data_IF_667580500560
#
_entry.id   IF_667580500560
#
_cell.length_a   1.000
_cell.length_b   1.000
_cell.length_c   1.000
_cell.angle_alpha   90.00
_cell.angle_beta   90.00
_cell.angle_gamma   90.00
#
_symmetry.space_group_name_H-M   'P 1'
#
loop_
_entity.id
_entity.type
_entity.pdbx_description
1 polymer ?
#
# COMPACT_ATOMS: atom_id res chain seq x y z
N UNK A 1 -78.47 2.22 -43.93
CA UNK A 1 -79.05 2.97 -42.79
C UNK A 1 -77.67 2.46 -41.35
N UNK A 2 -77.54 3.45 -41.26
CA UNK A 2 -76.34 3.18 -40.41
C UNK A 2 -76.31 2.80 -38.76
N UNK A 3 -75.74 1.81 -38.42
CA UNK A 3 -75.48 1.85 -36.99
C UNK A 3 -74.15 1.09 -36.82
N UNK A 4 -73.08 1.18 -35.79
CA UNK A 4 -72.72 2.11 -35.09
C UNK A 4 -71.79 3.54 -34.42
N UNK A 5 -71.83 3.71 -33.82
CA UNK A 5 -70.99 4.75 -32.37
C UNK A 5 -70.59 3.93 -31.45
N UNK A 6 -69.74 4.03 -31.29
CA UNK A 6 -68.76 3.49 -29.85
C UNK A 6 -67.20 3.15 -30.29
N UNK A 7 -66.03 3.79 -30.69
CA UNK A 7 -64.99 3.78 -30.73
C UNK A 7 -64.33 4.87 -30.01
N UNK A 8 -62.99 4.33 -29.45
CA UNK A 8 -62.28 5.05 -28.65
C UNK A 8 -62.50 4.91 -26.98
N UNK A 9 -61.66 3.72 -26.22
CA UNK A 9 -61.15 3.80 -24.75
C UNK A 9 -60.91 2.80 -24.21
N UNK A 10 -59.98 2.15 -24.20
CA UNK A 10 -59.56 1.47 -23.00
C UNK A 10 -57.95 0.55 -23.77
N UNK A 11 -57.12 1.68 -23.95
CA UNK A 11 -55.14 0.88 -24.49
C UNK A 11 -54.49 1.85 -23.66
N UNK A 12 -54.69 2.56 -22.56
CA UNK A 12 -53.82 3.52 -22.08
C UNK A 12 -53.37 2.86 -20.79
N UNK A 13 -53.78 2.23 -20.26
CA UNK A 13 -53.68 1.70 -18.38
C UNK A 13 -52.21 1.11 -18.69
N UNK A 14 -51.91 0.08 -19.99
CA UNK A 14 -50.67 -1.20 -19.46
C UNK A 14 -49.61 -0.87 -20.38
N UNK A 15 -49.44 0.54 -20.43
CA UNK A 15 -48.36 1.01 -21.23
C UNK A 15 -47.41 1.96 -20.35
N UNK A 16 -48.34 2.51 -19.24
CA UNK A 16 -47.59 3.46 -18.33
C UNK A 16 -46.89 2.67 -17.12
N UNK A 17 -47.59 1.51 -16.84
CA UNK A 17 -47.01 0.75 -16.12
C UNK A 17 -45.69 -0.44 -15.41
N UNK A 18 -45.55 -0.54 -17.46
CA UNK A 18 -44.26 -1.34 -17.52
C UNK A 18 -43.20 -0.43 -17.86
N UNK A 19 -43.77 1.41 -18.32
CA UNK A 19 -42.13 1.95 -18.21
C UNK A 19 -41.81 2.58 -17.29
N UNK A 20 -42.39 2.71 -16.74
CA UNK A 20 -41.95 3.17 -14.94
C UNK A 20 -41.31 1.68 -14.36
N UNK A 21 -41.58 1.13 -14.30
CA UNK A 21 -40.94 -0.66 -14.23
C UNK A 21 -39.82 -0.91 -14.55
N UNK A 22 -39.53 0.11 -15.77
CA UNK A 22 -38.33 0.10 -17.38
C UNK A 22 -36.92 1.00 -16.41
N UNK A 23 -38.23 2.50 -16.03
CA UNK A 23 -36.97 3.75 -15.94
C UNK A 23 -36.92 3.58 -14.25
N UNK A 24 -37.01 2.47 -13.49
CA UNK A 24 -36.90 2.58 -11.83
C UNK A 24 -35.80 1.20 -12.10
N UNK A 25 -35.97 0.21 -13.20
CA UNK A 25 -34.97 -0.69 -12.76
C UNK A 25 -33.74 0.01 -13.42
N UNK A 26 -33.82 0.50 -14.50
CA UNK A 26 -32.67 1.03 -15.26
C UNK A 26 -32.00 2.35 -14.44
N UNK A 27 -32.54 2.99 -13.84
CA UNK A 27 -31.58 4.15 -12.59
C UNK A 27 -31.40 3.12 -11.41
N UNK A 28 -31.87 1.86 -11.03
CA UNK A 28 -30.90 1.29 -9.96
C UNK A 28 -30.03 0.68 -10.62
N UNK A 29 -29.89 -0.02 -11.68
CA UNK A 29 -28.43 -0.02 -12.37
C UNK A 29 -27.69 0.59 -12.88
N UNK A 30 -28.04 2.48 -13.07
CA UNK A 30 -27.38 3.62 -13.05
C UNK A 30 -26.91 3.73 -11.39
N UNK A 31 -27.37 3.14 -10.28
CA UNK A 31 -26.52 2.98 -9.16
C UNK A 31 -25.21 2.03 -9.94
N UNK A 32 -24.80 2.74 -10.96
CA UNK A 32 -23.29 1.84 -10.52
C UNK A 32 -22.61 2.31 -10.04
N UNK A 33 -22.16 1.08 -9.15
CA UNK A 33 -21.15 0.78 -8.05
C UNK A 33 -20.38 2.14 -8.46
N UNK A 34 -20.28 3.59 -7.79
CA UNK A 34 -19.59 4.22 -6.80
C UNK A 34 -18.31 3.58 -5.94
N UNK A 35 -17.40 2.81 -7.02
CA UNK A 35 -16.21 2.37 -6.66
C UNK A 35 -15.61 3.74 -6.58
N UNK A 36 -15.41 4.28 -5.49
CA UNK A 36 -14.67 5.43 -5.41
C UNK A 36 -13.04 4.67 -5.66
N UNK A 37 -12.50 5.30 -6.98
CA UNK A 37 -10.81 4.71 -7.50
C UNK A 37 -9.86 5.89 -6.49
N UNK A 38 -9.80 5.57 -5.54
CA UNK A 38 -8.44 6.04 -5.16
C UNK A 38 -7.27 5.53 -5.46
N UNK A 39 -5.96 6.02 -6.25
CA UNK A 39 -4.66 5.89 -6.48
C UNK A 39 -4.12 6.26 -5.51
N UNK A 40 -2.96 5.20 -4.73
CA UNK A 40 -2.21 5.53 -3.93
C UNK A 40 -0.68 5.41 -4.44
N UNK A 41 -0.03 5.98 -4.82
CA UNK A 41 1.17 5.93 -4.61
C UNK A 41 2.17 6.03 -3.57
N UNK A 42 3.32 5.57 -3.28
CA UNK A 42 4.57 5.23 -2.69
C UNK A 42 5.64 5.70 -2.95
N UNK A 43 6.41 6.55 -2.37
CA UNK A 43 8.01 7.64 -2.36
C UNK A 43 9.28 6.71 -1.24
N UNK A 44 10.10 6.49 -1.44
CA UNK A 44 11.15 6.29 -0.75
C UNK A 44 12.25 7.48 -0.54
N UNK A 45 12.47 8.39 0.71
CA UNK A 45 13.35 8.67 0.54
C UNK A 45 14.75 8.37 2.18
N UNK A 46 15.90 8.08 1.50
CA UNK A 46 16.36 8.06 0.12
C UNK A 46 15.75 7.31 -0.99
N UNK A 47 16.01 7.84 -2.38
CA UNK A 47 15.52 6.96 -3.53
C UNK A 47 15.72 5.77 -3.57
N UNK A 48 15.32 4.80 -3.69
CA UNK A 48 16.25 3.01 -3.66
C UNK A 48 16.54 2.96 -4.93
N UNK A 49 17.80 2.73 -5.40
CA UNK A 49 18.32 2.43 -6.57
C UNK A 49 18.10 0.68 -6.84
N UNK A 50 16.66 0.85 -7.73
CA UNK A 50 16.50 -0.54 -7.94
C UNK A 50 17.49 -1.34 -9.41
N UNK A 51 18.29 -0.66 -10.34
CA UNK A 51 18.88 -0.98 -11.36
C UNK A 51 20.75 -1.68 -11.18
N UNK A 52 20.77 -1.85 -9.66
CA UNK A 52 22.07 -2.07 -9.50
C UNK A 52 22.49 -3.65 -9.36
N UNK A 53 22.70 -5.10 -10.17
CA UNK A 53 22.79 -6.15 -9.70
C UNK A 53 24.39 -5.84 -8.73
N UNK A 54 24.18 -6.07 -8.02
CA UNK A 54 25.53 -6.33 -7.05
C UNK A 54 26.54 -7.10 -7.65
N UNK A 55 27.74 -6.85 -8.09
CA UNK A 55 29.17 -7.77 -8.20
C UNK A 55 29.51 -8.45 -6.80
N UNK A 56 28.97 -8.46 -5.59
CA UNK A 56 29.05 -9.13 -4.95
C UNK A 56 28.80 -8.87 -3.97
N UNK A 57 27.19 -9.95 -2.88
CA UNK A 57 26.18 -10.21 -2.06
C UNK A 57 26.98 -10.02 -0.64
N UNK A 58 26.66 -9.23 0.12
CA UNK A 58 27.01 -9.25 1.79
C UNK A 58 25.87 -10.74 2.43
N UNK A 59 27.09 -11.72 2.63
CA UNK A 59 26.35 -13.08 3.14
C UNK A 59 26.11 -12.11 4.69
N UNK A 60 24.91 -12.27 5.08
CA UNK A 60 24.37 -12.17 6.26
C UNK A 60 23.99 -13.27 7.06
N UNK A 61 24.70 -13.56 8.51
CA UNK A 61 24.99 -15.04 9.18
C UNK A 61 24.24 -14.52 10.46
N UNK A 62 23.68 -13.45 10.74
CA UNK A 62 22.59 -13.77 11.99
C UNK A 62 21.84 -12.52 11.44
N UNK A 63 20.49 -12.23 12.18
CA UNK A 63 19.97 -11.07 12.28
C UNK A 63 19.07 -10.93 13.96
N UNK A 64 18.49 -9.50 13.39
CA UNK A 64 17.10 -9.06 14.61
C UNK A 64 16.48 -8.17 13.77
N UNK A 65 15.21 -8.27 14.01
CA UNK A 65 13.94 -8.12 13.46
C UNK A 65 12.44 -7.37 14.52
N UNK A 66 12.81 -5.73 14.79
CA UNK A 66 11.95 -5.24 15.37
C UNK A 66 10.60 -4.74 14.20
N UNK A 67 9.48 -4.60 15.02
CA UNK A 67 8.73 -3.52 14.42
C UNK A 67 7.98 -2.95 14.73
N UNK A 68 7.44 -1.73 15.51
CA UNK A 68 6.73 -0.86 16.14
C UNK A 68 5.77 -0.45 14.90
N UNK A 69 4.71 -0.50 15.82
CA UNK A 69 3.21 -0.24 15.21
C UNK A 69 2.45 -0.28 15.96
N UNK A 70 1.50 0.94 15.41
CA UNK A 70 0.48 1.21 16.80
C UNK A 70 -0.57 0.12 16.07
N UNK A 71 -0.53 -0.85 15.14
CA UNK A 71 -1.74 -2.00 14.76
C UNK A 71 -1.07 -3.04 15.72
N UNK A 72 -1.91 -3.59 16.76
CA UNK A 72 -1.60 -5.09 17.21
C UNK A 72 -1.94 -6.36 15.76
N UNK A 73 -1.06 -7.24 15.45
CA UNK A 73 -1.06 -7.58 14.63
C UNK A 73 -1.04 -7.61 13.21
N UNK A 74 -0.42 -6.13 12.66
CA UNK A 74 -0.19 -5.72 11.70
C UNK A 74 -0.34 -6.70 10.23
N UNK A 75 -0.79 -7.47 8.92
CA UNK A 75 -0.65 -7.69 7.79
C UNK A 75 0.77 -7.89 7.69
N UNK A 76 1.55 -6.42 7.64
CA UNK A 76 2.59 -5.80 7.18
C UNK A 76 3.72 -6.50 7.90
N UNK A 77 3.81 -6.84 8.97
CA UNK A 77 4.71 -7.24 10.14
C UNK A 77 4.87 -8.44 9.80
N UNK A 78 3.71 -9.51 9.37
CA UNK A 78 4.12 -11.27 8.81
C UNK A 78 4.97 -11.15 7.38
N UNK A 79 4.17 -10.45 6.52
CA UNK A 79 4.93 -10.41 5.09
C UNK A 79 6.29 -10.15 5.00
N UNK A 80 6.61 -8.53 5.77
CA UNK A 80 7.93 -8.20 5.68
C UNK A 80 8.97 -9.41 6.40
N UNK A 81 8.70 -10.04 7.53
CA UNK A 81 8.94 -10.95 7.75
C UNK A 81 9.69 -11.94 7.21
N UNK A 82 8.49 -12.89 6.40
CA UNK A 82 8.59 -14.06 5.34
C UNK A 82 9.47 -13.32 4.25
N UNK A 83 9.26 -12.04 3.87
CA UNK A 83 10.24 -11.07 2.79
C UNK A 83 11.71 -11.17 3.15
N UNK A 84 12.05 -10.85 4.16
CA UNK A 84 13.34 -11.07 4.96
C UNK A 84 14.17 -12.44 4.49
N UNK A 85 13.41 -13.29 5.18
CA UNK A 85 13.53 -14.29 5.15
C UNK A 85 13.97 -15.05 3.66
N UNK A 86 13.24 -14.95 3.37
CA UNK A 86 13.61 -15.22 1.35
C UNK A 86 14.60 -14.13 0.84
N UNK A 87 14.89 -13.01 1.39
CA UNK A 87 16.24 -12.22 0.84
C UNK A 87 17.33 -13.21 1.77
N UNK A 88 17.11 -12.87 2.98
CA UNK A 88 18.63 -13.68 3.63
C UNK A 88 18.27 -15.22 4.18
N UNK A 89 17.79 -15.98 3.29
CA UNK A 89 17.56 -17.85 3.77
C UNK A 89 18.55 -18.71 4.64
N UNK A 90 20.16 -17.92 5.09
CA UNK A 90 20.67 -18.65 5.56
C UNK A 90 20.91 -17.34 6.99
N UNK A 91 20.57 -16.44 6.97
CA UNK A 91 20.71 -16.15 8.31
C UNK A 91 19.82 -16.44 9.13
N UNK A 92 20.25 -16.70 10.42
CA UNK A 92 19.85 -17.13 11.88
C UNK A 92 19.16 -15.55 12.71
N UNK A 93 17.64 -16.00 12.79
CA UNK A 93 16.96 -15.06 13.82
C UNK A 93 16.93 -14.53 15.41
N UNK A 94 17.76 -13.62 15.52
CA UNK A 94 18.30 -13.59 17.17
C UNK A 94 16.76 -12.81 17.99
N UNK A 95 16.22 -12.22 17.15
CA UNK A 95 14.64 -11.49 17.57
C UNK A 95 14.55 -11.68 19.26
N UNK A 96 14.53 -13.38 19.56
CA UNK A 96 13.79 -13.93 20.36
C UNK A 96 14.61 -13.78 21.83
N UNK A 97 16.26 -13.57 21.41
CA UNK A 97 17.51 -14.09 22.14
C UNK A 97 17.93 -12.38 23.10
N UNK A 98 16.34 -12.14 24.08
CA UNK A 98 16.53 -11.04 24.98
C UNK A 98 17.61 -11.71 26.56
N UNK A 99 18.34 -12.79 26.15
CA UNK A 99 18.67 -12.97 27.10
C UNK A 99 19.80 -12.65 27.65
N UNK A 100 20.59 -12.58 29.25
CA UNK A 100 21.18 -11.68 29.58
C UNK A 100 23.00 -12.05 29.54
N UNK A 101 22.97 -13.19 28.28
CA UNK A 101 23.89 -13.51 28.01
C UNK A 101 24.60 -12.21 26.82
N UNK A 102 26.57 -12.28 26.86
CA UNK A 102 26.59 -11.43 26.10
C UNK A 102 26.69 -11.80 24.47
N UNK A 103 25.37 -11.74 24.58
CA UNK A 103 25.02 -12.01 22.73
C UNK A 103 26.08 -11.14 21.84
N UNK A 104 26.27 -11.50 20.94
CA UNK A 104 27.35 -10.83 20.05
C UNK A 104 26.77 -10.19 19.14
N UNK A 105 26.58 -8.75 18.83
CA UNK A 105 26.23 -7.51 18.49
C UNK A 105 25.68 -8.78 16.99
N UNK A 106 24.59 -8.42 16.95
CA UNK A 106 23.86 -8.82 15.73
C UNK A 106 24.60 -8.12 14.22
N UNK A 107 24.47 -9.17 13.46
CA UNK A 107 25.39 -8.63 12.02
C UNK A 107 24.14 -7.83 11.30
N UNK A 108 23.34 -7.88 11.33
CA UNK A 108 21.76 -6.82 10.74
C UNK A 108 20.66 -6.80 12.06
N UNK A 109 20.82 -5.48 12.19
CA UNK A 109 19.62 -5.08 12.97
C UNK A 109 18.47 -4.79 11.60
N UNK A 110 17.49 -4.97 11.72
CA UNK A 110 15.89 -4.31 11.22
C UNK A 110 15.14 -3.97 11.68
N UNK A 111 14.73 -2.60 11.57
CA UNK A 111 13.63 -2.20 12.71
C UNK A 111 12.91 -1.32 11.75
N UNK A 112 11.49 -1.73 11.75
CA UNK A 112 10.49 -0.83 10.85
C UNK A 112 9.24 -0.16 11.84
N UNK A 113 9.02 0.75 11.72
CA UNK A 113 8.29 2.35 12.12
C UNK A 113 6.96 1.57 11.35
N UNK A 114 6.21 1.48 11.40
CA UNK A 114 4.75 2.05 10.67
C UNK A 114 4.26 3.01 11.30
N UNK A 115 3.89 4.28 10.97
CA UNK A 115 3.09 5.97 11.62
C UNK A 115 1.55 5.38 11.18
N UNK A 116 0.76 5.37 12.31
CA UNK A 116 -0.61 5.98 11.75
C UNK A 116 -0.94 7.21 11.66
N UNK A 117 -0.97 7.31 10.28
CA UNK A 117 -1.28 8.55 9.68
C UNK A 117 -2.70 9.34 9.75
N UNK A 118 -3.22 10.20 11.13
CA UNK A 118 -4.09 10.54 11.62
C UNK A 118 -4.80 11.49 10.86
N UNK A 119 -5.51 11.05 10.09
CA UNK A 119 -6.45 12.22 9.77
C UNK A 119 -6.60 11.85 7.68
N UNK A 120 -8.23 12.28 7.67
CA UNK A 120 -8.42 12.51 6.05
C UNK A 120 -8.07 13.61 6.07
N UNK A 121 -6.92 14.07 4.32
CA UNK A 121 -6.73 15.28 4.07
C UNK A 121 -7.80 16.08 4.08
N UNK A 122 -8.00 17.29 4.28
CA UNK A 122 -8.87 18.81 4.39
C UNK A 122 -9.48 18.45 3.06
N UNK A 123 -8.67 18.45 2.22
CA UNK A 123 -9.16 18.21 0.67
C UNK A 123 -10.19 16.78 0.19
N UNK A 124 -9.60 15.85 1.06
CA UNK A 124 -10.24 14.57 0.81
C UNK A 124 -11.95 14.78 1.14
N UNK A 125 -12.05 15.76 2.14
CA UNK A 125 -13.18 15.98 2.70
C UNK A 125 -14.47 17.03 1.54
N UNK A 126 -13.64 17.73 1.35
CA UNK A 126 -14.19 18.50 -0.02
C UNK A 126 -14.67 18.06 -0.94
N UNK A 127 -13.66 16.67 -1.44
CA UNK A 127 -13.97 15.54 -2.85
C UNK A 127 -15.25 15.05 -2.59
N UNK A 128 -15.06 14.67 -1.05
CA UNK A 128 -16.65 14.06 -0.62
C UNK A 128 -17.85 14.99 -0.58
N UNK A 129 -17.54 15.91 -0.30
CA UNK A 129 -18.28 17.19 -0.01
C UNK A 129 -18.96 17.57 -1.71
N UNK A 130 -18.01 17.13 -2.46
CA UNK A 130 -18.70 17.98 -3.90
C UNK A 130 -18.76 16.85 -4.63
N UNK A 131 -19.46 15.38 -4.16
CA UNK A 131 -19.27 14.49 -4.62
C UNK A 131 -18.36 13.99 -5.71
N UNK A 132 -17.13 14.27 -5.51
CA UNK A 132 -15.76 14.12 -6.50
C UNK A 132 -15.81 14.91 -7.51
N UNK A 133 -16.41 16.06 -7.58
CA UNK A 133 -16.01 17.26 -8.67
C UNK A 133 -14.56 17.99 -8.91
N UNK A 134 -14.55 18.08 -6.80
CA UNK A 134 -13.03 18.71 -6.83
C UNK A 134 -12.07 17.56 -6.56
N UNK A 135 -10.80 17.39 -7.46
CA UNK A 135 -9.65 16.71 -7.03
C UNK A 135 -9.16 16.68 -5.74
N UNK A 136 -8.86 16.22 -4.73
CA UNK A 136 -8.23 15.89 -4.13
C UNK A 136 -6.54 15.18 -4.35
N UNK A 137 -5.21 15.98 -4.25
CA UNK A 137 -3.96 15.11 -3.63
C UNK A 137 -4.01 15.17 -2.22
N UNK A 138 -3.31 13.96 -1.78
CA UNK A 138 -2.68 14.00 -0.20
C UNK A 138 -1.46 13.33 0.22
N UNK A 139 -0.44 13.89 0.28
CA UNK A 139 0.96 13.25 0.39
C UNK A 139 0.66 13.13 2.38
N UNK A 140 1.02 11.95 2.37
CA UNK A 140 1.31 11.63 3.91
C UNK A 140 2.94 11.57 3.82
N UNK A 141 3.05 12.03 4.90
CA UNK A 141 4.94 11.65 5.02
C UNK A 141 5.23 10.75 6.28
N UNK A 142 6.22 9.76 6.11
CA UNK A 142 6.31 8.81 6.74
C UNK A 142 5.60 7.96 7.47
N UNK A 143 4.85 7.32 6.35
CA UNK A 143 3.69 6.18 6.95
C UNK A 143 4.86 4.75 7.15
N UNK A 144 5.92 4.83 6.56
CA UNK A 144 6.80 3.62 6.91
C UNK A 144 7.98 4.19 7.08
N UNK A 145 8.54 3.42 8.34
CA UNK A 145 10.14 3.98 8.74
C UNK A 145 11.06 3.12 9.02
N UNK A 146 11.89 2.04 7.59
CA UNK A 146 12.58 1.02 7.76
C UNK A 146 14.54 1.74 8.10
N UNK A 147 14.63 0.69 9.47
CA UNK A 147 15.86 1.20 9.34
C UNK A 147 16.76 0.30 9.39
N UNK A 148 18.14 0.19 9.18
CA UNK A 148 18.47 -0.88 9.07
C UNK A 148 20.13 -0.66 9.46
N UNK A 149 20.86 -1.56 10.41
CA UNK A 149 21.89 -1.52 10.93
C UNK A 149 22.64 -3.06 10.33
N UNK A 150 23.97 -2.77 10.35
CA UNK A 150 25.05 -3.34 9.34
C UNK A 150 26.10 -3.22 10.41
N UNK A 151 26.28 -4.62 11.44
CA UNK A 151 27.69 -4.54 12.14
C UNK A 151 28.50 -5.50 11.40
N UNK A 152 29.76 -5.44 11.77
CA UNK A 152 30.84 -6.45 11.54
C UNK A 152 31.98 -6.60 12.85
N UNK A 153 32.45 -7.71 12.60
CA UNK A 153 33.32 -8.05 13.86
C UNK A 153 34.25 -7.21 14.69
N UNK A 154 34.41 -6.05 13.82
CA UNK A 154 34.94 -4.58 14.43
C UNK A 154 33.90 -3.92 15.27
N UNK A 155 32.49 -3.93 14.85
CA UNK A 155 31.60 -3.26 15.48
C UNK A 155 30.99 -2.19 14.35
N UNK A 156 30.12 -0.89 14.29
CA UNK A 156 29.37 -0.83 13.54
C UNK A 156 29.81 -0.29 12.19
N UNK A 157 29.13 -0.94 11.10
CA UNK A 157 29.66 -0.62 10.01
C UNK A 157 28.97 0.32 8.83
N UNK A 158 28.02 0.13 8.58
CA UNK A 158 26.61 0.80 8.34
C UNK A 158 25.71 1.05 8.70
N UNK A 159 24.62 1.90 8.73
CA UNK A 159 23.46 1.98 8.94
C UNK A 159 22.59 3.00 7.37
N UNK A 160 21.42 2.39 7.04
CA UNK A 160 20.38 3.92 6.32
C UNK A 160 19.13 3.34 6.58
N UNK A 161 18.40 4.90 6.28
CA UNK A 161 17.14 4.92 6.88
C UNK A 161 16.09 5.31 5.66
N UNK A 162 15.42 4.82 5.12
CA UNK A 162 14.17 4.73 4.79
C UNK A 162 12.83 5.42 5.30
N UNK A 163 12.54 6.20 4.86
CA UNK A 163 11.07 6.72 5.05
C UNK A 163 10.18 7.08 3.98
N UNK A 164 9.36 6.46 3.84
CA UNK A 164 8.23 6.06 3.12
C UNK A 164 6.94 7.16 3.52
N UNK A 165 6.71 7.92 1.89
CA UNK A 165 5.53 8.24 1.85
C UNK A 165 4.65 7.86 1.06
N UNK A 166 3.28 8.27 1.57
CA UNK A 166 2.24 7.49 0.75
C UNK A 166 1.42 8.99 0.05
N UNK A 167 1.32 9.26 -0.92
CA UNK A 167 0.43 10.12 -1.85
C UNK A 167 -0.53 9.56 -2.41
N UNK A 168 -2.20 9.80 -2.23
CA UNK A 168 -3.39 9.16 -2.56
C UNK A 168 -3.83 10.27 -3.71
N UNK A 169 -4.89 9.89 -4.72
CA UNK A 169 -5.30 11.06 -5.46
C UNK A 169 -6.78 10.13 -5.18
N UNK A 170 -7.61 11.41 -5.21
CA UNK A 170 -9.33 10.96 -5.16
C UNK A 170 -9.67 11.68 -6.35
N UNK A 171 -10.52 11.48 -7.17
CA UNK A 171 -11.75 11.83 -8.57
C UNK A 171 -12.44 10.90 -8.69
N UNK A 172 -13.86 10.94 -8.84
CA UNK A 172 -14.80 10.58 -9.22
C UNK A 172 -14.93 10.68 -10.79
N UNK A 173 -13.75 10.35 -11.01
CA UNK A 173 -13.85 10.29 -12.92
C UNK A 173 -13.99 8.47 -13.13
N UNK A 174 -14.52 8.20 -14.24
CA UNK A 174 -14.73 6.88 -15.05
C UNK A 174 -13.21 6.91 -15.57
N UNK A 175 -12.14 6.43 -14.87
CA UNK A 175 -10.70 5.89 -15.83
C UNK A 175 -11.74 4.52 -16.56
N UNK A 176 -11.95 4.50 -17.50
CA UNK A 176 -11.90 3.26 -19.10
C UNK A 176 -10.51 2.72 -18.41
N UNK A 177 -10.37 1.29 -17.86
CA UNK A 177 -9.07 0.94 -17.79
C UNK A 177 -7.81 1.05 -17.70
N UNK A 178 -7.73 1.55 -16.14
CA UNK A 178 -6.69 1.65 -15.94
C UNK A 178 -6.31 0.73 -14.07
N UNK A 179 -6.06 -0.78 -14.63
CA UNK A 179 -5.99 -2.02 -13.44
C UNK A 179 -4.67 -1.36 -12.87
N UNK A 180 -5.10 -0.82 -11.74
CA UNK A 180 -3.38 -0.12 -11.14
C UNK A 180 -3.66 -0.87 -10.10
N UNK A 181 -2.65 -1.42 -9.75
CA UNK A 181 -2.61 -2.91 -8.34
C UNK A 181 -2.32 -2.25 -7.17
N UNK A 182 -3.55 -2.90 -6.39
CA UNK A 182 -3.34 -2.57 -4.95
C UNK A 182 -2.93 -3.72 -4.29
N UNK A 183 -2.08 -4.79 -4.82
CA UNK A 183 -1.32 -5.16 -4.75
C UNK A 183 0.06 -5.44 -3.86
N UNK A 184 0.33 -5.02 -2.47
CA UNK A 184 1.41 -4.90 -2.00
C UNK A 184 2.73 -4.26 -2.15
N UNK A 185 2.34 -2.65 -2.32
CA UNK A 185 3.08 -1.97 -2.93
C UNK A 185 3.91 -1.17 -1.62
N UNK A 186 3.96 -1.35 -0.35
CA UNK A 186 4.59 -1.40 1.01
C UNK A 186 5.67 -2.49 1.16
N UNK A 187 4.89 -3.78 1.03
CA UNK A 187 6.05 -4.98 0.69
C UNK A 187 6.87 -5.25 -0.29
N UNK A 188 6.89 -4.32 -1.25
CA UNK A 188 7.54 -4.30 -2.58
C UNK A 188 8.85 -3.57 -2.46
N UNK A 189 8.24 -2.46 -1.95
CA UNK A 189 9.52 -0.99 -1.27
C UNK A 189 10.33 -1.10 -0.23
N UNK A 190 9.66 -2.11 0.86
CA UNK A 190 10.48 -2.70 1.82
C UNK A 190 11.39 -4.23 0.91
N UNK A 191 11.10 -5.02 0.61
CA UNK A 191 11.42 -5.95 -0.51
C UNK A 191 13.43 -4.57 -0.89
N UNK A 192 12.88 -4.02 -2.03
CA UNK A 192 13.88 -3.14 -2.82
C UNK A 192 14.24 -2.46 -1.54
N UNK A 193 14.08 -2.03 -0.61
CA UNK A 193 15.16 -1.14 0.38
C UNK A 193 16.23 -2.16 1.08
N UNK A 194 15.48 -3.22 1.45
CA UNK A 194 16.77 -4.29 2.06
C UNK A 194 17.44 -4.58 0.88
N UNK A 195 16.92 -4.97 -0.14
CA UNK A 195 18.35 -5.25 -1.06
C UNK A 195 19.08 -4.12 -1.56
N UNK A 196 18.63 -2.94 -1.65
CA UNK A 196 19.30 -1.78 -2.18
C UNK A 196 20.52 -1.95 -0.82
N UNK A 197 20.04 -1.56 0.67
CA UNK A 197 21.25 -1.59 1.71
C UNK A 197 22.14 -2.89 1.46
N UNK A 198 21.71 -4.09 1.23
CA UNK A 198 22.25 -5.60 1.36
C UNK A 198 23.33 -4.95 0.07
N UNK A 199 22.91 -4.12 -0.88
CA UNK A 199 23.92 -3.96 -2.54
C UNK A 199 24.99 -3.19 -2.01
N UNK A 200 24.79 -2.26 -1.06
CA UNK A 200 26.16 -1.17 -1.17
C UNK A 200 26.95 -2.11 -0.15
N UNK A 201 28.51 -2.18 -1.25
CA UNK A 201 29.77 -2.65 -0.91
C UNK A 201 30.14 -3.42 0.67
N UNK A 202 30.47 -4.43 0.69
CA UNK A 202 31.08 -5.19 1.50
C UNK A 202 31.72 -4.42 2.83
N UNK A 203 31.67 -4.38 3.67
CA UNK A 203 32.26 -3.78 4.85
C UNK A 203 33.69 -4.55 5.60
N UNK A 204 34.78 -3.77 4.53
CA UNK A 204 35.82 -4.06 4.49
C UNK A 204 36.51 -3.97 5.97
N UNK A 205 37.30 -4.61 6.53
CA UNK A 205 37.96 -4.16 7.84
C UNK A 205 39.43 -3.86 7.22
N UNK A 206 39.35 -2.28 7.37
CA UNK A 206 40.44 -1.43 7.04
C UNK A 206 41.86 -1.71 7.99
#
# INVERSE_FOLDING_TARGET
MNNPLHEYRATNSQGELRMSHLIINSLVVICFAMVGSGCTSYTSKPPINEHFEPKTKETISNFTYEIDSPWKDSRFRKSAYEATQKIIPNAQDNSSQLTPTPTPTPELEIKISEFSSGGACVQDYLTGLSLGLIPSWCTRSRVFKFDYILNNNHGFCRQKTYSINSTVFSHLTALPFALLSTENQPLTIYQAALKDFLQEGQCTSR
#
